data_IF_775452730157
#
_entry.id   IF_775452730157
#
_cell.length_a   1.000
_cell.length_b   1.000
_cell.length_c   1.000
_cell.angle_alpha   90.00
_cell.angle_beta   90.00
_cell.angle_gamma   90.00
#
_symmetry.space_group_name_H-M   'P 1'
#
loop_
_entity.id
_entity.type
_entity.pdbx_description
1 polymer ?
#
# COMPACT_ATOMS: atom_id res chain seq x y z
N UNK A 1 -17.58 -23.96 3.94
CA UNK A 1 -16.56 -23.18 3.85
C UNK A 1 -17.48 -21.75 3.09
N UNK A 2 -17.39 -20.37 3.49
CA UNK A 2 -17.24 -19.45 2.81
C UNK A 2 -15.98 -18.85 1.74
N UNK A 3 -16.66 -18.32 0.86
CA UNK A 3 -15.24 -18.08 0.18
C UNK A 3 -15.42 -16.37 0.02
N UNK A 4 -14.53 -15.73 0.16
CA UNK A 4 -14.45 -14.15 -0.17
C UNK A 4 -14.83 -13.76 -1.20
N UNK A 5 -15.43 -12.98 -1.99
CA UNK A 5 -15.17 -12.96 -3.36
C UNK A 5 -14.78 -11.30 -3.69
N UNK A 6 -13.59 -11.10 -3.63
CA UNK A 6 -12.61 -9.98 -3.65
C UNK A 6 -12.91 -9.35 -5.19
N UNK A 7 -13.70 -9.99 -6.08
CA UNK A 7 -13.42 -9.48 -7.25
C UNK A 7 -15.08 -8.55 -7.31
N UNK A 8 -15.56 -9.44 -6.83
CA UNK A 8 -16.91 -8.46 -6.40
C UNK A 8 -17.05 -7.02 -5.11
N UNK A 9 -16.15 -6.90 -4.41
CA UNK A 9 -15.30 -6.51 -3.48
C UNK A 9 -15.02 -5.04 -4.11
N UNK A 10 -13.97 -5.59 -4.99
CA UNK A 10 -13.10 -4.92 -5.61
C UNK A 10 -13.81 -4.05 -6.29
N UNK A 11 -15.16 -4.25 -7.22
CA UNK A 11 -15.76 -3.50 -7.83
C UNK A 11 -16.50 -2.29 -7.01
N UNK A 12 -17.25 -2.90 -5.74
CA UNK A 12 -17.91 -1.97 -4.95
C UNK A 12 -16.71 -1.02 -4.81
N UNK A 13 -15.55 -1.16 -3.96
CA UNK A 13 -14.79 -0.32 -3.97
C UNK A 13 -14.20 0.99 -5.07
N UNK A 14 -14.23 0.36 -6.22
CA UNK A 14 -14.03 1.27 -7.33
C UNK A 14 -15.60 2.26 -7.57
N UNK A 15 -16.40 1.46 -7.18
CA UNK A 15 -17.38 2.63 -7.60
C UNK A 15 -17.65 3.74 -6.25
N UNK A 16 -17.58 3.40 -5.23
CA UNK A 16 -17.57 4.23 -4.00
C UNK A 16 -16.08 5.33 -4.17
N UNK A 17 -15.11 5.02 -4.53
CA UNK A 17 -13.90 5.83 -5.10
C UNK A 17 -14.00 7.15 -6.43
N UNK A 18 -15.08 6.26 -7.13
CA UNK A 18 -15.15 7.00 -8.15
C UNK A 18 -16.39 8.45 -7.64
N UNK A 19 -16.97 7.79 -7.21
CA UNK A 19 -18.09 9.06 -6.35
C UNK A 19 -17.80 9.86 -5.51
N UNK A 20 -16.22 9.57 -5.27
CA UNK A 20 -15.64 10.32 -3.72
C UNK A 20 -14.79 11.00 -4.66
N UNK A 21 -13.84 10.66 -5.99
CA UNK A 21 -13.23 11.09 -7.25
C UNK A 21 -14.39 12.59 -7.75
N UNK A 22 -15.66 12.27 -8.04
CA UNK A 22 -16.71 13.18 -8.62
C UNK A 22 -16.55 14.20 -7.79
N UNK A 23 -16.85 13.69 -6.19
CA UNK A 23 -17.11 15.31 -5.11
C UNK A 23 -15.78 15.89 -5.25
N UNK A 24 -14.80 15.98 -5.40
CA UNK A 24 -13.71 16.75 -5.50
C UNK A 24 -13.74 17.80 -6.24
N UNK A 25 -14.43 17.78 -7.52
CA UNK A 25 -14.30 18.85 -8.60
C UNK A 25 -14.70 19.94 -8.04
N UNK A 26 -13.49 21.01 -9.05
CA UNK A 26 -13.21 20.90 -9.60
C UNK A 26 -11.40 20.31 -9.41
N UNK A 27 -10.99 20.06 -8.68
CA UNK A 27 -10.08 19.49 -7.97
C UNK A 27 -10.15 17.67 -8.77
N UNK A 28 -9.37 17.44 -9.57
CA UNK A 28 -8.67 15.99 -10.13
C UNK A 28 -7.24 15.56 -9.49
N UNK A 29 -7.89 14.48 -7.85
CA UNK A 29 -6.61 13.42 -7.49
C UNK A 29 -5.71 13.36 -8.97
N UNK A 30 -4.43 12.98 -8.59
CA UNK A 30 -3.09 12.81 -9.45
C UNK A 30 -2.45 12.42 -8.51
N UNK A 31 -1.99 10.49 -9.05
CA UNK A 31 -0.94 9.89 -8.58
C UNK A 31 0.10 9.88 -9.69
N UNK A 32 1.31 10.18 -9.21
CA UNK A 32 2.58 9.64 -9.85
C UNK A 32 3.02 7.91 -9.33
N UNK A 33 3.63 7.70 -10.71
CA UNK A 33 4.09 6.48 -10.43
C UNK A 33 5.54 6.62 -10.75
N UNK A 34 5.95 5.85 -10.20
CA UNK A 34 7.76 5.32 -10.39
C UNK A 34 7.75 4.39 -10.26
N UNK A 35 8.76 3.89 -11.82
CA UNK A 35 8.92 2.52 -11.97
C UNK A 35 10.67 2.43 -12.27
N UNK A 36 11.11 1.51 -11.96
CA UNK A 36 12.85 1.31 -12.35
C UNK A 36 13.23 -0.12 -12.69
N UNK A 37 13.67 0.05 -13.76
CA UNK A 37 13.55 -1.89 -14.78
C UNK A 37 12.49 -1.74 -15.77
N UNK A 38 12.35 -3.02 -15.92
CA UNK A 38 11.50 -3.57 -17.11
C UNK A 38 11.00 -5.27 -16.50
N UNK A 39 10.97 -5.49 -14.93
CA UNK A 39 10.62 -6.53 -14.50
C UNK A 39 8.86 -6.63 -14.72
N UNK A 40 8.53 -7.63 -15.68
CA UNK A 40 6.99 -8.24 -16.19
C UNK A 40 6.07 -8.08 -15.30
N UNK A 41 6.27 -8.41 -14.22
CA UNK A 41 5.04 -8.21 -13.16
C UNK A 41 5.31 -6.79 -12.59
N UNK A 42 6.33 -5.99 -11.97
CA UNK A 42 5.80 -4.47 -11.80
C UNK A 42 5.54 -3.86 -13.23
N UNK A 43 5.79 -4.12 -14.87
CA UNK A 43 4.97 -3.78 -15.66
C UNK A 43 3.34 -3.87 -15.92
N UNK A 44 3.02 -5.02 -15.62
CA UNK A 44 1.90 -5.89 -15.31
C UNK A 44 0.98 -5.02 -14.07
N UNK A 45 1.61 -4.52 -13.07
CA UNK A 45 0.94 -4.02 -11.64
C UNK A 45 1.05 -2.62 -11.86
N UNK A 46 1.61 -2.09 -12.67
CA UNK A 46 1.53 -0.31 -12.88
C UNK A 46 0.76 -0.01 -14.15
N UNK A 47 0.70 -1.03 -15.07
CA UNK A 47 -0.02 -0.50 -16.40
C UNK A 47 -1.80 -1.01 -15.41
N UNK A 48 -2.29 -1.67 -14.91
CA UNK A 48 -3.67 -2.03 -14.21
C UNK A 48 -3.35 -0.73 -13.25
N UNK A 49 -2.60 -0.63 -12.17
CA UNK A 49 -2.91 0.86 -11.30
C UNK A 49 -3.46 1.85 -12.66
N UNK A 50 -2.68 2.60 -13.29
CA UNK A 50 -2.90 3.47 -14.09
C UNK A 50 -3.69 3.24 -14.25
N UNK A 51 -4.80 2.51 -15.42
CA UNK A 51 -5.77 2.33 -15.80
C UNK A 51 -7.13 2.00 -15.17
N UNK A 52 -6.45 1.54 -13.86
CA UNK A 52 -7.52 1.42 -12.38
C UNK A 52 -8.04 3.31 -12.20
N UNK A 53 -6.87 4.04 -12.16
CA UNK A 53 -7.00 5.02 -11.44
C UNK A 53 -8.26 6.13 -12.54
N UNK A 54 -7.30 5.94 -13.96
CA UNK A 54 -8.34 7.02 -15.00
C UNK A 54 -9.44 6.17 -14.98
N UNK A 55 -10.29 5.15 -14.76
CA UNK A 55 -11.50 4.46 -14.59
C UNK A 55 -12.52 5.17 -13.31
N UNK A 56 -11.64 5.30 -12.78
CA UNK A 56 -12.78 6.23 -10.87
C UNK A 56 -11.93 7.80 -11.25
N UNK A 57 -11.72 8.42 -12.57
CA UNK A 57 -11.34 10.00 -12.50
C UNK A 57 -10.03 10.26 -12.23
N UNK A 58 -9.27 9.73 -11.79
CA UNK A 58 -8.28 10.23 -11.15
C UNK A 58 -6.86 10.45 -12.38
N UNK A 59 -6.27 11.48 -12.25
CA UNK A 59 -5.38 11.50 -13.16
C UNK A 59 -4.00 10.53 -13.01
N UNK A 60 -3.37 9.89 -13.97
CA UNK A 60 -2.30 8.72 -13.48
C UNK A 60 -1.22 9.13 -14.45
N UNK A 61 0.26 9.77 -13.73
CA UNK A 61 1.41 9.94 -14.75
C UNK A 61 2.47 8.79 -14.08
N UNK A 62 3.15 8.26 -15.38
CA UNK A 62 4.55 6.86 -15.06
C UNK A 62 5.78 7.77 -15.63
N UNK A 63 6.82 7.79 -14.52
CA UNK A 63 7.67 8.16 -14.51
C UNK A 63 8.79 6.71 -14.78
N UNK A 64 9.56 6.15 -16.28
CA UNK A 64 9.98 4.94 -16.18
C UNK A 64 11.14 5.62 -16.33
N UNK A 65 12.29 4.76 -15.36
CA UNK A 65 13.93 4.53 -14.91
C UNK A 65 14.73 3.64 -15.50
N UNK A 66 15.75 3.68 -16.33
CA UNK A 66 16.61 2.14 -16.29
C UNK A 66 17.38 1.32 -15.36
N UNK A 67 16.91 0.30 -15.13
CA UNK A 67 17.47 -0.37 -14.08
C UNK A 67 19.24 0.70 -13.86
N UNK A 68 19.72 0.63 -14.99
CA UNK A 68 21.25 1.49 -14.18
C UNK A 68 20.90 2.89 -13.58
N UNK A 69 19.50 3.71 -13.61
CA UNK A 69 19.57 4.79 -12.93
C UNK A 69 20.36 5.10 -11.43
N UNK A 70 21.11 6.40 -11.73
CA UNK A 70 21.26 6.53 -9.94
C UNK A 70 20.86 7.32 -8.65
N UNK A 71 20.46 6.67 -7.37
CA UNK A 71 20.22 7.36 -6.25
C UNK A 71 20.50 8.93 -6.50
N UNK A 72 20.68 9.37 -6.81
CA UNK A 72 20.89 10.95 -7.10
C UNK A 72 20.02 11.08 -8.03
N UNK A 73 19.54 10.79 -9.22
CA UNK A 73 18.83 10.62 -10.38
C UNK A 73 17.30 10.32 -9.75
N UNK A 74 17.16 9.20 -9.41
CA UNK A 74 15.85 9.37 -8.85
C UNK A 74 15.56 10.08 -7.74
N UNK A 75 16.19 10.72 -7.01
CA UNK A 75 16.00 11.29 -5.65
C UNK A 75 15.58 13.22 -6.09
N UNK A 76 16.36 13.35 -7.18
CA UNK A 76 15.97 14.97 -7.71
C UNK A 76 14.22 14.43 -8.26
N UNK A 77 14.15 13.40 -9.06
CA UNK A 77 12.83 12.85 -10.03
C UNK A 77 11.86 13.12 -8.67
N UNK A 78 11.84 12.41 -7.26
CA UNK A 78 11.32 12.24 -6.32
C UNK A 78 10.92 13.68 -5.66
N UNK A 79 11.69 13.81 -5.20
CA UNK A 79 11.74 15.73 -5.00
C UNK A 79 10.93 16.60 -5.67
N UNK A 80 11.42 16.34 -6.86
CA UNK A 80 10.56 17.33 -7.96
C UNK A 80 9.04 16.99 -7.58
N UNK A 81 8.72 15.45 -7.75
CA UNK A 81 6.97 15.54 -7.25
C UNK A 81 7.06 15.73 -6.39
N UNK A 82 7.57 15.34 -5.01
CA UNK A 82 7.11 16.16 -3.41
C UNK A 82 7.01 17.90 -3.67
N UNK A 83 7.45 18.43 -4.39
CA UNK A 83 7.54 20.00 -4.38
C UNK A 83 6.39 20.24 -5.53
N UNK A 84 5.87 19.90 -6.05
CA UNK A 84 5.07 19.93 -7.83
C UNK A 84 3.28 19.58 -6.79
N UNK A 85 2.69 20.85 -6.50
CA UNK A 85 1.32 20.65 -5.64
C UNK A 85 0.36 20.30 -6.75
N UNK A 86 0.77 19.74 -8.23
CA UNK A 86 -0.39 19.27 -8.61
C UNK A 86 -0.47 17.41 -8.67
N UNK A 87 1.05 17.01 -7.50
CA UNK A 87 0.76 15.40 -7.56
C UNK A 87 0.23 15.32 -6.08
N UNK A 88 -0.62 15.14 -6.20
CA UNK A 88 -1.44 14.50 -4.77
C UNK A 88 -0.67 12.84 -3.82
N UNK A 89 -0.53 12.01 -4.62
CA UNK A 89 -0.20 11.19 -4.49
C UNK A 89 1.27 10.57 -5.24
N UNK A 90 2.45 10.02 -4.44
CA UNK A 90 3.36 9.17 -5.14
C UNK A 90 3.25 7.66 -4.80
N UNK A 91 3.76 6.79 -5.61
CA UNK A 91 3.85 5.52 -5.46
C UNK A 91 4.98 4.79 -6.39
N UNK A 92 6.11 4.25 -5.79
CA UNK A 92 7.12 3.90 -6.40
C UNK A 92 6.90 2.12 -6.34
N UNK A 93 6.43 2.00 -7.10
CA UNK A 93 7.08 0.33 -7.83
C UNK A 93 7.95 -0.81 -7.32
N UNK A 94 8.08 -1.43 -6.11
CA UNK A 94 8.70 -2.23 -5.76
C UNK A 94 8.85 -3.56 -6.54
N UNK A 95 9.69 -4.44 -6.83
CA UNK A 95 10.97 -4.50 -5.91
C UNK A 95 11.88 -2.90 -7.23
N UNK A 96 12.89 -2.58 -6.08
CA UNK A 96 13.62 -1.86 -6.74
C UNK A 96 15.14 -2.35 -6.71
N UNK A 97 16.09 -2.24 -7.95
CA UNK A 97 17.09 -2.91 -8.18
C UNK A 97 18.32 -2.37 -6.65
N UNK A 98 18.72 -3.42 -6.59
CA UNK A 98 19.57 -3.91 -5.54
C UNK A 98 20.67 -2.56 -5.13
N UNK A 99 20.78 -1.64 -5.94
CA UNK A 99 21.82 -0.64 -5.87
C UNK A 99 21.18 0.68 -5.33
N UNK A 100 19.77 0.35 -4.94
CA UNK A 100 18.74 1.15 -4.77
C UNK A 100 18.33 0.58 -3.31
N UNK A 101 18.96 1.39 -2.13
CA UNK A 101 18.11 0.29 -1.05
C UNK A 101 16.82 1.36 -0.70
N UNK A 102 15.95 0.23 -1.18
CA UNK A 102 14.03 0.81 -1.02
C UNK A 102 13.77 1.34 0.44
N UNK A 103 14.67 1.24 1.45
CA UNK A 103 13.96 2.13 2.54
C UNK A 103 14.72 3.48 2.70
N UNK A 104 15.46 3.87 2.33
CA UNK A 104 15.99 5.47 1.40
C UNK A 104 15.20 5.97 0.40
N UNK A 105 14.63 5.11 -0.27
CA UNK A 105 13.51 5.81 -1.44
C UNK A 105 12.20 5.90 -0.90
N UNK A 106 11.85 5.36 -0.55
CA UNK A 106 10.73 5.06 0.12
C UNK A 106 10.53 6.15 1.18
N UNK A 107 11.73 6.07 2.25
CA UNK A 107 12.04 8.09 2.96
C UNK A 107 12.00 8.95 2.19
N UNK A 108 12.49 9.08 0.93
CA UNK A 108 12.67 10.57 0.16
C UNK A 108 11.00 10.72 -0.20
N UNK A 109 10.07 9.89 0.04
CA UNK A 109 8.81 9.96 -0.65
C UNK A 109 8.01 11.32 0.29
N UNK A 110 7.59 12.34 0.31
CA UNK A 110 6.58 13.42 1.57
C UNK A 110 5.68 12.21 2.09
N UNK A 111 5.49 12.45 3.90
CA UNK A 111 4.83 11.33 3.84
C UNK A 111 3.24 11.98 3.94
N UNK A 112 3.03 13.16 3.16
CA UNK A 112 1.62 13.31 3.21
C UNK A 112 1.35 13.02 1.46
N UNK A 113 2.16 12.34 0.65
CA UNK A 113 2.06 12.26 -0.74
C UNK A 113 2.07 10.43 -1.02
N UNK A 114 3.11 9.51 0.71
CA UNK A 114 3.54 8.14 0.48
C UNK A 114 1.87 7.04 0.35
N UNK A 115 1.37 7.17 -0.94
CA UNK A 115 0.44 6.42 -0.92
C UNK A 115 0.14 4.73 -1.09
N UNK A 116 1.54 4.34 -0.61
CA UNK A 116 1.89 3.20 -0.42
C UNK A 116 1.77 2.87 1.19
N UNK A 117 2.23 4.23 1.76
CA UNK A 117 2.51 3.79 3.33
C UNK A 117 3.79 3.11 3.52
N UNK A 118 4.81 3.15 2.66
CA UNK A 118 6.25 2.43 3.53
C UNK A 118 7.43 3.49 3.84
N UNK A 119 7.24 4.58 4.14
CA UNK A 119 7.75 5.18 4.65
C UNK A 119 7.72 4.93 6.10
N UNK A 120 8.59 5.40 6.82
CA UNK A 120 9.18 5.46 7.89
C UNK A 120 7.78 6.22 9.17
N UNK A 121 8.14 7.47 8.72
CA UNK A 121 6.74 8.13 9.06
C UNK A 121 5.39 7.44 9.03
N UNK A 122 5.22 7.20 7.45
CA UNK A 122 3.92 6.46 7.47
C UNK A 122 3.67 5.37 8.36
N UNK A 123 4.64 4.16 8.38
CA UNK A 123 4.46 3.34 9.24
C UNK A 123 4.63 3.36 10.29
N UNK A 124 5.16 4.74 11.20
CA UNK A 124 5.12 5.66 12.39
C UNK A 124 3.28 5.52 12.78
N UNK A 125 2.78 6.42 12.24
CA UNK A 125 1.21 7.01 11.90
C UNK A 125 0.58 6.13 12.05
N UNK A 126 0.85 5.09 11.37
CA UNK A 126 -0.21 3.78 11.09
C UNK A 126 -0.02 3.00 12.77
N UNK A 127 1.20 2.79 13.10
CA UNK A 127 1.10 2.55 14.12
C UNK A 127 0.67 2.84 15.45
N UNK A 128 0.75 4.18 15.08
CA UNK A 128 -0.19 5.43 16.11
C UNK A 128 -1.35 5.81 16.17
N UNK A 129 -1.93 4.88 15.28
CA UNK A 129 -3.42 5.28 14.96
C UNK A 129 -3.51 6.96 14.55
N UNK A 130 -2.54 7.23 13.98
CA UNK A 130 -3.15 8.53 13.89
C UNK A 130 -4.20 9.07 12.52
N UNK A 131 -4.80 9.99 12.66
CA UNK A 131 -6.21 9.79 11.87
C UNK A 131 -6.02 10.28 10.29
N UNK A 132 -5.95 10.07 9.58
CA UNK A 132 -5.80 10.01 7.90
C UNK A 132 -4.45 9.23 7.50
N UNK A 133 -3.72 8.31 8.17
CA UNK A 133 -2.22 7.57 8.52
C UNK A 133 -2.75 6.90 7.00
N UNK A 134 -1.67 6.75 5.87
CA UNK A 134 -1.28 5.63 4.70
C UNK A 134 -1.20 4.67 5.57
N UNK A 135 -1.90 3.70 5.25
CA UNK A 135 -1.67 2.43 5.11
C UNK A 135 -1.27 1.20 3.97
N UNK A 136 -0.30 0.53 4.52
CA UNK A 136 0.25 0.07 2.96
C UNK A 136 -1.14 -0.72 1.83
N UNK A 137 -0.83 -0.97 1.25
CA UNK A 137 -2.09 -1.31 0.74
C UNK A 137 -2.56 -2.33 0.36
N UNK A 138 -1.79 -3.75 0.25
CA UNK A 138 -2.18 -4.75 0.79
C UNK A 138 -2.67 -5.40 2.35
N UNK A 139 -2.21 -4.68 3.14
CA UNK A 139 -2.99 -5.48 4.40
C UNK A 139 -4.08 -4.45 4.63
N UNK A 140 -4.21 -3.19 4.23
CA UNK A 140 -5.44 -2.52 3.83
C UNK A 140 -6.32 -3.04 3.39
N UNK A 141 -6.19 -3.76 2.37
CA UNK A 141 -7.07 -4.92 1.35
C UNK A 141 -7.53 -5.99 1.99
N UNK A 142 -6.97 -6.47 2.66
CA UNK A 142 -7.27 -7.43 4.05
C UNK A 142 -8.17 -7.40 4.36
N UNK A 143 -7.98 -6.45 5.33
CA UNK A 143 -8.95 -6.29 5.84
C UNK A 143 -9.88 -5.25 5.65
N UNK A 144 -10.29 -4.82 4.54
CA UNK A 144 -11.12 -4.21 3.58
C UNK A 144 -11.92 -5.30 3.43
N UNK A 145 -11.16 -6.41 2.83
CA UNK A 145 -11.98 -7.98 2.32
C UNK A 145 -12.54 -8.74 3.98
N UNK A 146 -12.04 -8.33 4.89
CA UNK A 146 -12.92 -9.34 6.19
C UNK A 146 -14.08 -8.40 6.20
N UNK A 147 -13.77 -7.16 6.38
CA UNK A 147 -15.15 -6.19 7.23
C UNK A 147 -16.00 -6.46 5.96
N UNK A 148 -15.67 -6.38 4.65
CA UNK A 148 -17.45 -6.18 4.11
C UNK A 148 -17.68 -7.69 3.64
N UNK A 149 -17.00 -8.29 4.00
CA UNK A 149 -17.50 -10.05 4.30
C UNK A 149 -17.84 -10.48 5.37
N UNK A 150 -18.73 -9.73 6.58
CA UNK A 150 -18.90 -9.42 7.80
C UNK A 150 -18.21 -10.32 8.60
N UNK A 151 -16.83 -10.80 8.42
CA UNK A 151 -16.05 -11.29 9.54
C UNK A 151 -15.87 -10.18 10.60
N UNK A 152 -16.51 -11.06 11.27
CA UNK A 152 -15.64 -10.11 13.01
C UNK A 152 -14.81 -10.75 13.66
N UNK A 153 -14.15 -9.69 13.74
CA UNK A 153 -12.12 -9.42 14.14
C UNK A 153 -12.04 -8.93 15.41
N UNK A 154 -12.88 -8.35 16.24
CA UNK A 154 -12.87 -8.17 17.76
C UNK A 154 -12.60 -9.01 18.85
N UNK A 155 -11.62 -9.19 19.40
CA UNK A 155 -11.20 -10.44 20.48
C UNK A 155 -11.19 -11.59 19.59
N UNK A 156 -10.65 -12.27 18.51
CA UNK A 156 -10.14 -12.79 17.60
C UNK A 156 -8.69 -12.95 17.58
N UNK A 157 -8.16 -13.91 17.63
CA UNK A 157 -6.55 -14.31 17.62
C UNK A 157 -6.69 -14.56 15.96
N UNK A 158 -5.81 -13.26 15.27
CA UNK A 158 -5.01 -13.41 14.11
C UNK A 158 -3.41 -14.04 14.04
N UNK A 159 -3.34 -14.95 13.06
CA UNK A 159 -1.58 -15.22 12.79
C UNK A 159 -1.45 -15.06 11.83
N UNK A 160 -0.49 -13.98 11.72
CA UNK A 160 0.28 -12.92 10.37
C UNK A 160 1.71 -13.85 9.96
N UNK A 161 1.60 -14.64 9.29
CA UNK A 161 2.86 -15.44 8.75
C UNK A 161 3.57 -14.88 7.57
N UNK A 162 4.66 -13.90 8.43
CA UNK A 162 5.54 -13.23 7.82
C UNK A 162 5.57 -11.74 8.56
N UNK A 163 6.88 -11.20 7.76
CA UNK A 163 7.46 -10.16 8.57
C UNK A 163 8.06 -9.00 7.85
N UNK A 164 7.22 -8.59 6.57
CA UNK A 164 7.97 -7.36 5.43
C UNK A 164 7.76 -6.94 6.03
N UNK A 165 8.29 -5.39 5.50
CA UNK A 165 7.62 -4.08 5.97
C UNK A 165 6.10 -3.65 5.39
N UNK A 166 6.31 -4.23 4.22
CA UNK A 166 5.31 -3.80 3.23
C UNK A 166 3.91 -4.70 3.23
N UNK A 167 3.51 -5.66 3.91
CA UNK A 167 2.85 -6.50 4.15
C UNK A 167 2.68 -7.06 5.77
N UNK A 168 3.42 -7.95 6.46
CA UNK A 168 3.35 -8.80 7.21
C UNK A 168 3.33 -7.65 8.96
N UNK A 169 4.22 -7.05 8.85
CA UNK A 169 4.18 -5.81 9.80
C UNK A 169 2.91 -4.68 9.82
N UNK A 170 2.61 -3.97 8.76
CA UNK A 170 1.36 -3.67 8.66
C UNK A 170 0.46 -4.53 8.89
N UNK A 171 0.06 -5.49 8.67
CA UNK A 171 -0.92 -6.11 8.66
C UNK A 171 -1.24 -6.38 9.91
N UNK A 172 0.06 -6.71 10.66
CA UNK A 172 -0.35 -6.75 12.43
C UNK A 172 -0.43 -5.97 12.99
N UNK A 173 -0.01 -4.56 12.57
CA UNK A 173 -0.82 -2.95 13.04
C UNK A 173 -2.42 -2.88 13.02
N UNK A 174 -2.68 -2.92 11.84
CA UNK A 174 -4.06 -2.91 10.92
C UNK A 174 -5.21 -3.89 12.33
N UNK A 175 -4.40 -4.90 11.69
CA UNK A 175 -5.54 -5.87 12.85
C UNK A 175 -5.69 -5.79 14.47
N UNK A 176 -4.19 -5.23 15.14
CA UNK A 176 -4.15 -5.06 16.19
C UNK A 176 -5.33 -3.47 16.50
N UNK A 177 -5.27 -2.90 15.45
CA UNK A 177 -5.47 -1.16 15.88
C UNK A 177 -7.51 -1.57 16.47
N UNK A 178 -7.88 -0.42 16.70
CA UNK A 178 -8.99 0.11 17.27
C UNK A 178 -10.27 -0.09 15.97
N UNK A 179 -10.91 -0.60 16.47
CA UNK A 179 -11.74 -1.63 15.36
C UNK A 179 -11.83 -2.53 14.50
N UNK A 180 -10.75 -3.17 14.53
CA UNK A 180 -10.22 -4.54 14.63
C UNK A 180 -10.07 -5.44 15.35
N UNK A 181 -9.40 -4.99 16.65
CA UNK A 181 -9.03 -5.47 18.07
C UNK A 181 -9.12 -6.99 18.26
N UNK A 182 -7.53 -7.41 17.33
CA UNK A 182 -7.85 -9.28 17.37
C UNK A 182 -5.92 -8.47 17.80
N UNK A 183 -6.25 -9.97 18.94
CA UNK A 183 -4.97 -10.29 19.47
C UNK A 183 -3.91 -10.36 18.59
N UNK A 184 -2.97 -10.44 18.02
CA UNK A 184 -2.05 -10.93 16.92
C UNK A 184 -0.63 -11.61 17.00
N UNK A 185 -0.66 -12.34 16.59
CA UNK A 185 0.83 -13.34 16.97
C UNK A 185 1.43 -13.31 15.55
N UNK A 186 3.01 -12.41 15.35
CA UNK A 186 3.48 -12.52 14.48
C UNK A 186 4.52 -13.81 14.08
N UNK A 187 4.24 -14.48 12.73
CA UNK A 187 5.51 -16.17 12.40
C UNK A 187 5.88 -15.68 11.38
N UNK A 188 7.27 -16.34 11.66
CA UNK A 188 8.35 -16.13 10.17
C UNK A 188 8.97 -17.32 9.99
N UNK A 189 9.99 -16.98 9.10
CA UNK A 189 10.78 -18.31 8.73
C UNK A 189 11.50 -19.07 9.87
N UNK A 190 11.90 -18.24 10.80
CA UNK A 190 12.36 -18.43 11.75
C UNK A 190 11.83 -18.77 13.14
N UNK A 191 10.47 -19.07 13.03
CA UNK A 191 9.95 -19.99 13.87
C UNK A 191 9.97 -21.15 14.04
N UNK A 192 9.84 -21.75 15.48
CA UNK A 192 9.35 -22.91 15.50
C UNK A 192 8.40 -23.60 15.78
N UNK A 193 8.10 -24.60 15.29
CA UNK A 193 6.74 -25.24 15.36
C UNK A 193 5.89 -24.32 14.57
N UNK A 194 5.73 -23.86 13.67
CA UNK A 194 4.79 -22.98 12.63
C UNK A 194 3.27 -23.63 12.41
N UNK A 195 3.24 -24.99 12.43
CA UNK A 195 1.74 -25.58 12.41
C UNK A 195 1.21 -25.12 13.54
N UNK A 196 2.05 -25.19 15.35
CA UNK A 196 1.25 -25.31 15.97
C UNK A 196 0.73 -23.53 16.36
N UNK A 197 1.50 -23.14 15.87
CA UNK A 197 1.51 -21.31 16.05
C UNK A 197 -0.11 -21.16 15.14
N UNK A 198 0.19 -21.19 13.96
CA UNK A 198 -0.72 -21.26 12.64
C UNK A 198 -2.56 -21.83 13.21
N UNK A 199 -2.40 -22.74 14.54
CA UNK A 199 -3.44 -23.51 15.04
C UNK A 199 -4.41 -22.83 16.24
N UNK A 200 -3.51 -21.82 16.23
CA UNK A 200 -3.98 -20.96 17.84
C UNK A 200 -4.85 -20.87 17.52
#
# INVERSE_FOLDING_TARGET
MRLIDGNAIAQQVLAEVKERVAKLAPVVPHVAFVRVGDDPASVSYVTKKQKTAAEVGMKASLQLFPETVTKAELFAHLDALNADASVHGILIQAPLPKHLPETEVFNRVSPDKDVDGFGTQSIGRLVQEVPGAFAACTPAGVVELLRRSGVETAGKHAVVVGRSLIVGKPAAALLLAKGCDCTVTIAHSRTKDLPAIVRL
#
